data_IF_141389270738
#
_entry.id   IF_141389270738
#
_cell.length_a   1.000
_cell.length_b   1.000
_cell.length_c   1.000
_cell.angle_alpha   90.00
_cell.angle_beta   90.00
_cell.angle_gamma   90.00
#
_symmetry.space_group_name_H-M   'P 1'
#
loop_
_entity.id
_entity.type
_entity.pdbx_description
1 polymer ?
#
# COMPACT_ATOMS: atom_id res chain seq x y z
N UNK A 1 -13.11 -0.09 1.47
CA UNK A 1 -11.96 -0.95 0.84
C UNK A 1 -11.98 -2.23 -0.04
N UNK A 2 -10.98 -1.87 -1.26
CA UNK A 2 -11.05 -3.25 -1.68
C UNK A 2 -10.43 -4.40 -1.03
N UNK A 3 -10.92 -5.72 -1.26
CA UNK A 3 -10.71 -6.78 -0.39
C UNK A 3 -10.81 -7.05 1.29
N UNK A 4 -11.69 -5.91 1.78
CA UNK A 4 -11.80 -6.03 3.38
C UNK A 4 -13.26 -5.86 3.41
N UNK A 5 -13.52 -6.03 4.63
CA UNK A 5 -15.19 -6.05 5.09
C UNK A 5 -16.66 -6.67 4.08
N UNK A 6 -17.39 -5.78 4.03
CA UNK A 6 -18.03 -5.97 2.45
C UNK A 6 -17.55 -6.59 1.16
N UNK A 7 -16.35 -5.84 0.95
CA UNK A 7 -16.05 -5.87 -0.26
C UNK A 7 -15.44 -7.18 -0.70
N UNK A 8 -14.51 -7.73 0.77
CA UNK A 8 -13.86 -8.87 0.65
C UNK A 8 -15.03 -10.06 0.60
N UNK A 9 -16.33 -10.20 1.28
CA UNK A 9 -17.02 -10.70 1.56
C UNK A 9 -17.93 -11.22 0.02
N UNK A 10 -18.26 -10.09 -0.83
CA UNK A 10 -18.60 -9.77 -2.31
C UNK A 10 -17.66 -10.98 -3.35
N UNK A 11 -16.29 -10.33 -3.25
CA UNK A 11 -15.26 -11.07 -3.43
C UNK A 11 -15.41 -12.48 -3.41
N UNK A 12 -15.90 -13.08 -2.07
CA UNK A 12 -15.69 -14.25 -2.32
C UNK A 12 -17.52 -15.23 -2.29
N UNK A 13 -17.98 -14.34 -2.81
CA UNK A 13 -19.69 -14.34 -2.84
C UNK A 13 -20.16 -14.98 -4.90
N UNK A 14 -20.89 -15.26 -4.80
CA UNK A 14 -21.00 -15.30 -6.65
C UNK A 14 -21.31 -14.39 -7.15
N UNK A 15 -20.87 -12.99 -6.73
CA UNK A 15 -20.87 -11.40 -7.69
C UNK A 15 -21.38 -11.32 -8.77
N UNK A 16 -22.46 -10.93 -7.89
CA UNK A 16 -24.05 -10.40 -9.04
C UNK A 16 -24.14 -9.17 -9.30
N UNK A 17 -24.06 -8.72 -10.50
CA UNK A 17 -24.61 -7.17 -11.45
C UNK A 17 -25.67 -7.48 -11.52
N UNK A 18 -26.08 -6.33 -12.25
CA UNK A 18 -27.38 -5.74 -12.61
C UNK A 18 -27.31 -5.40 -14.36
N UNK A 19 -27.88 -6.50 -15.07
CA UNK A 19 -27.33 -6.37 -16.43
C UNK A 19 -28.55 -5.84 -17.27
N UNK A 20 -28.33 -4.82 -17.97
CA UNK A 20 -29.75 -4.23 -18.87
C UNK A 20 -29.72 -4.74 -20.23
N UNK A 21 -30.76 -4.66 -20.22
CA UNK A 21 -31.09 -4.90 -22.25
C UNK A 21 -30.96 -3.36 -22.87
N UNK A 22 -30.20 -3.42 -23.93
CA UNK A 22 -30.52 -1.57 -24.52
C UNK A 22 -31.55 -1.98 -25.62
N UNK A 23 -32.66 -0.83 -25.48
CA UNK A 23 -33.99 -1.22 -26.38
C UNK A 23 -33.96 -0.53 -27.76
N UNK A 24 -32.71 -0.31 -28.05
CA UNK A 24 -31.91 0.07 -29.71
C UNK A 24 -31.20 -1.50 -30.17
N UNK A 25 -30.45 -1.71 -29.49
CA UNK A 25 -29.64 -2.53 -30.13
C UNK A 25 -29.48 -3.85 -29.59
N UNK A 26 -30.43 -4.50 -28.60
CA UNK A 26 -30.73 -5.41 -28.25
C UNK A 26 -29.67 -6.05 -27.33
N UNK A 27 -28.64 -5.70 -27.20
CA UNK A 27 -26.95 -5.85 -26.34
C UNK A 27 -27.40 -5.36 -24.62
N UNK A 28 -26.73 -6.36 -24.19
CA UNK A 28 -27.01 -6.55 -22.32
C UNK A 28 -25.56 -5.66 -22.15
N UNK A 29 -25.47 -4.76 -21.01
CA UNK A 29 -24.09 -4.58 -20.49
C UNK A 29 -25.02 -3.88 -18.96
N UNK A 30 -23.62 -4.39 -17.83
CA UNK A 30 -23.93 -3.72 -16.53
C UNK A 30 -23.87 -2.06 -16.40
N UNK A 31 -23.66 -1.67 -16.29
CA UNK A 31 -23.83 0.26 -15.81
C UNK A 31 -23.14 0.30 -14.74
N UNK A 32 -22.79 -0.46 -13.87
CA UNK A 32 -22.02 -0.67 -12.88
C UNK A 32 -19.75 -1.01 -13.26
N UNK A 33 -20.26 -2.24 -14.18
CA UNK A 33 -18.62 -2.68 -14.73
C UNK A 33 -18.50 -1.94 -15.64
N UNK A 34 -19.58 -0.84 -16.54
CA UNK A 34 -18.87 0.25 -17.47
C UNK A 34 -18.85 1.36 -17.26
N UNK A 35 -18.77 1.69 -15.98
CA UNK A 35 -18.41 2.78 -15.72
C UNK A 35 -17.17 3.55 -15.49
N UNK A 36 -17.21 5.12 -16.19
CA UNK A 36 -18.27 6.18 -16.28
C UNK A 36 -18.81 5.97 -18.00
N UNK A 37 -18.12 4.86 -18.60
CA UNK A 37 -18.53 5.20 -20.09
C UNK A 37 -20.16 4.49 -20.23
N UNK A 38 -21.20 4.10 -19.26
CA UNK A 38 -22.21 3.77 -19.04
C UNK A 38 -22.91 5.26 -18.69
N UNK A 39 -22.44 6.36 -18.56
CA UNK A 39 -23.28 7.89 -18.57
C UNK A 39 -22.71 8.64 -19.44
N UNK A 40 -23.34 9.42 -20.09
CA UNK A 40 -23.21 10.54 -20.83
C UNK A 40 -23.77 11.46 -20.86
N UNK A 41 -23.45 12.56 -20.95
CA UNK A 41 -23.85 14.13 -21.23
C UNK A 41 -24.17 14.34 -22.79
N UNK A 42 -25.76 15.37 -22.22
CA UNK A 42 -26.36 15.88 -23.20
C UNK A 42 -25.76 17.22 -23.74
N UNK A 43 -25.93 18.01 -24.44
CA UNK A 43 -25.44 19.30 -24.94
C UNK A 43 -26.20 20.24 -24.10
N UNK A 44 -27.06 20.24 -23.45
CA UNK A 44 -27.97 20.96 -22.24
C UNK A 44 -27.18 20.93 -21.21
N UNK A 45 -26.38 20.43 -21.14
CA UNK A 45 -25.59 19.99 -19.88
C UNK A 45 -26.29 18.62 -18.58
N UNK A 46 -27.46 18.03 -19.02
CA UNK A 46 -27.83 16.85 -18.47
C UNK A 46 -27.34 15.59 -18.74
N UNK A 47 -27.13 14.76 -17.77
CA UNK A 47 -26.58 13.34 -18.37
C UNK A 47 -28.30 12.29 -18.52
N UNK A 48 -27.08 10.85 -18.84
CA UNK A 48 -28.10 10.28 -19.25
C UNK A 48 -27.37 8.56 -19.11
N UNK A 49 -28.18 7.46 -18.76
CA UNK A 49 -27.15 6.34 -18.45
C UNK A 49 -27.59 5.58 -20.29
N UNK A 50 -26.10 5.41 -20.77
CA UNK A 50 -26.07 5.43 -21.59
C UNK A 50 -25.76 4.00 -22.42
N UNK A 51 -26.28 3.00 -23.26
CA UNK A 51 -25.72 1.85 -23.82
C UNK A 51 -24.18 1.99 -24.73
N UNK A 52 -23.44 1.31 -24.00
CA UNK A 52 -21.74 1.45 -24.40
C UNK A 52 -21.60 0.70 -25.63
N UNK A 53 -22.38 0.31 -26.20
CA UNK A 53 -22.37 0.14 -28.08
C UNK A 53 -22.85 0.64 -28.99
N UNK A 54 -24.06 1.40 -28.74
CA UNK A 54 -24.82 2.63 -29.22
C UNK A 54 -25.05 3.70 -28.75
N UNK A 55 -24.87 3.76 -28.03
CA UNK A 55 -24.70 5.26 -27.26
C UNK A 55 -26.42 5.39 -26.90
N UNK A 56 -27.23 5.04 -27.47
CA UNK A 56 -29.13 5.12 -26.77
C UNK A 56 -29.11 4.74 -25.36
N UNK A 57 -30.11 5.81 -24.99
CA UNK A 57 -30.58 5.53 -23.43
C UNK A 57 -31.04 4.56 -23.30
N UNK A 58 -30.84 4.05 -21.86
CA UNK A 58 -31.19 2.73 -21.24
C UNK A 58 -31.77 3.15 -20.08
N UNK A 59 -32.78 2.37 -19.72
CA UNK A 59 -33.32 2.27 -18.41
C UNK A 59 -33.25 1.14 -17.41
N UNK A 60 -32.49 1.17 -16.01
CA UNK A 60 -32.11 0.29 -15.73
C UNK A 60 -33.22 -0.63 -14.56
N UNK A 61 -34.75 -0.12 -14.92
CA UNK A 61 -35.95 -0.87 -14.18
C UNK A 61 -36.22 -2.29 -14.57
N UNK A 62 -35.71 -2.42 -16.31
CA UNK A 62 -36.01 -3.79 -16.70
C UNK A 62 -34.28 -4.41 -16.89
N UNK A 63 -34.07 -4.72 -15.72
CA UNK A 63 -32.61 -5.60 -16.16
C UNK A 63 -32.87 -7.12 -15.17
N UNK A 64 -32.05 -8.01 -14.96
CA UNK A 64 -31.76 -9.00 -14.30
C UNK A 64 -30.53 -9.23 -13.99
N UNK A 65 -30.35 -9.87 -11.85
CA UNK A 65 -29.18 -10.12 -11.54
C UNK A 65 -28.49 -11.40 -12.40
N UNK A 66 -26.71 -11.22 -13.03
CA UNK A 66 -26.17 -12.16 -13.46
C UNK A 66 -25.13 -12.62 -12.48
N UNK A 67 -24.58 -14.01 -11.91
CA UNK A 67 -23.54 -14.16 -11.19
C UNK A 67 -22.42 -13.96 -12.66
N UNK A 68 -21.54 -13.14 -12.03
CA UNK A 68 -20.04 -13.35 -12.68
C UNK A 68 -19.01 -14.75 -12.22
N UNK A 69 -19.53 -15.19 -11.35
CA UNK A 69 -18.91 -16.40 -10.17
C UNK A 69 -19.59 -17.28 -10.11
N UNK A 70 -20.70 -17.87 -10.72
CA UNK A 70 -21.72 -19.01 -10.91
C UNK A 70 -21.37 -20.34 -10.23
N UNK A 71 -19.69 -19.93 -9.98
CA UNK A 71 -19.17 -22.13 -9.20
C UNK A 71 -19.40 -21.29 -7.66
N UNK A 72 -18.77 -20.07 -7.04
CA UNK A 72 -18.98 -19.78 -6.07
C UNK A 72 -20.31 -19.51 -4.96
N UNK A 73 -21.74 -20.09 -5.72
CA UNK A 73 -23.17 -19.66 -5.07
C UNK A 73 -23.22 -20.59 -3.70
N UNK A 74 -23.00 -22.24 -4.17
CA UNK A 74 -23.34 -22.69 -2.97
C UNK A 74 -22.63 -21.91 -1.68
N UNK A 75 -21.79 -21.19 -1.77
CA UNK A 75 -21.18 -20.66 -0.50
C UNK A 75 -21.90 -19.30 -0.11
N UNK A 76 -21.52 -18.66 -0.70
CA UNK A 76 -22.53 -17.41 -0.46
C UNK A 76 -22.67 -16.33 -1.73
N UNK A 77 -23.88 -15.62 -1.93
CA UNK A 77 -24.49 -14.84 -3.10
C UNK A 77 -23.99 -13.55 -2.56
N UNK A 78 -23.73 -12.69 -3.01
CA UNK A 78 -23.85 -11.35 -3.80
C UNK A 78 -23.90 -10.40 -4.66
N UNK A 79 -24.55 -9.25 -4.05
CA UNK A 79 -25.48 -8.26 -5.13
C UNK A 79 -23.97 -7.10 -4.97
N UNK A 80 -23.89 -6.00 -5.95
CA UNK A 80 -23.46 -4.71 -6.72
C UNK A 80 -24.64 -4.12 -6.64
N UNK A 81 -24.58 -3.40 -5.60
CA UNK A 81 -26.33 -2.11 -5.95
C UNK A 81 -25.19 -0.93 -5.86
N UNK A 82 -25.50 -0.22 -7.02
CA UNK A 82 -24.97 1.49 -6.86
C UNK A 82 -26.39 1.70 -7.10
N UNK A 83 -26.38 3.64 -7.29
CA UNK A 83 -27.16 4.62 -7.65
C UNK A 83 -27.24 4.60 -9.22
N UNK A 84 -26.85 3.57 -9.98
CA UNK A 84 -26.71 3.99 -10.88
C UNK A 84 -27.88 2.70 -11.80
N UNK A 85 -28.60 2.26 -10.63
CA UNK A 85 -29.17 0.97 -10.97
C UNK A 85 -30.83 1.37 -10.41
N UNK A 86 -30.63 2.75 -9.47
CA UNK A 86 -32.08 3.59 -9.44
C UNK A 86 -32.54 4.00 -10.59
N UNK A 87 -34.26 4.21 -10.81
CA UNK A 87 -34.82 5.08 -11.23
C UNK A 87 -35.18 6.08 -11.14
N UNK A 88 -35.06 6.60 -9.56
CA UNK A 88 -35.26 7.43 -8.94
C UNK A 88 -34.02 8.29 -8.79
N UNK A 89 -32.64 8.23 -9.10
CA UNK A 89 -31.52 9.31 -8.79
C UNK A 89 -31.44 9.60 -10.33
N UNK A 90 -31.18 10.73 -10.15
CA UNK A 90 -30.68 11.40 -11.91
C UNK A 90 -29.37 11.17 -11.80
N UNK A 91 -28.50 10.85 -13.29
CA UNK A 91 -27.78 9.62 -13.83
C UNK A 91 -27.13 11.52 -13.92
N UNK A 92 -27.37 13.04 -14.15
CA UNK A 92 -26.63 14.34 -14.44
C UNK A 92 -25.96 14.49 -12.71
N UNK A 93 -26.32 13.44 -11.52
CA UNK A 93 -26.16 13.80 -9.77
C UNK A 93 -24.88 13.36 -9.93
N UNK A 94 -25.16 12.13 -10.65
CA UNK A 94 -24.04 10.97 -10.18
C UNK A 94 -22.76 11.09 -11.27
N UNK A 95 -22.72 11.84 -12.79
CA UNK A 95 -22.10 12.63 -12.94
C UNK A 95 -21.27 13.52 -12.41
N UNK A 96 -22.03 14.68 -12.20
CA UNK A 96 -21.52 15.69 -11.53
C UNK A 96 -20.57 15.26 -10.10
N UNK A 97 -20.94 14.68 -9.00
CA UNK A 97 -20.55 14.35 -7.83
C UNK A 97 -19.13 13.36 -8.74
N UNK A 98 -19.11 12.81 -9.97
CA UNK A 98 -18.09 11.68 -10.38
C UNK A 98 -17.02 12.43 -10.33
N UNK A 99 -16.91 13.53 -11.20
CA UNK A 99 -16.72 14.87 -12.14
C UNK A 99 -15.83 15.54 -11.28
N UNK A 100 -16.77 16.40 -9.98
CA UNK A 100 -16.21 17.10 -9.57
C UNK A 100 -16.98 16.59 -7.58
N UNK A 101 -15.84 16.01 -6.80
CA UNK A 101 -16.27 15.39 -5.74
C UNK A 101 -16.64 16.08 -4.75
N UNK A 102 -17.32 16.37 -4.04
CA UNK A 102 -18.15 16.86 -2.96
C UNK A 102 -16.60 17.14 -2.03
N UNK A 103 -15.99 17.93 -1.71
CA UNK A 103 -14.81 18.34 -0.85
C UNK A 103 -13.47 17.73 -1.28
N UNK A 104 -13.51 17.33 -3.09
CA UNK A 104 -12.46 16.46 -3.50
C UNK A 104 -12.63 14.99 -3.19
N UNK A 105 -13.58 14.21 -2.01
CA UNK A 105 -13.72 13.03 -1.64
C UNK A 105 -13.72 12.26 -3.01
N UNK A 106 -13.76 11.45 -3.82
CA UNK A 106 -13.24 10.66 -4.66
C UNK A 106 -13.91 9.69 -3.72
N UNK A 107 -13.30 8.86 -3.08
CA UNK A 107 -13.63 7.79 -2.17
C UNK A 107 -14.81 7.82 -1.60
N UNK A 108 -15.72 8.77 -0.90
CA UNK A 108 -16.88 9.02 -0.86
C UNK A 108 -18.20 8.25 -2.17
N UNK A 109 -17.79 9.15 -2.85
CA UNK A 109 -18.88 8.91 -3.95
C UNK A 109 -18.71 7.43 -4.73
N UNK A 110 -17.07 6.90 -4.94
CA UNK A 110 -17.20 5.85 -5.18
C UNK A 110 -17.95 4.84 -4.37
N UNK A 111 -17.69 5.28 -2.72
CA UNK A 111 -18.23 4.14 -2.29
C UNK A 111 -20.14 4.35 -1.93
N UNK A 112 -20.20 5.66 -1.83
CA UNK A 112 -21.44 5.93 -1.35
C UNK A 112 -22.55 5.72 -2.82
N UNK A 113 -22.18 6.12 -3.55
CA UNK A 113 -22.92 6.60 -4.97
C UNK A 113 -23.09 5.40 -6.03
N UNK A 114 -21.65 5.17 -5.57
CA UNK A 114 -21.14 3.56 -6.99
C UNK A 114 -21.08 2.09 -6.25
N UNK A 115 -21.22 2.20 -5.04
CA UNK A 115 -20.93 0.88 -4.36
C UNK A 115 -19.91 -0.05 -4.74
N UNK A 116 -18.60 0.62 -4.97
CA UNK A 116 -17.67 0.26 -5.59
C UNK A 116 -16.32 0.43 -4.21
N UNK A 117 -16.09 -0.61 -3.58
CA UNK A 117 -15.02 -0.33 -2.99
C UNK A 117 -13.64 0.56 -3.31
N UNK A 118 -13.18 1.73 -2.47
CA UNK A 118 -12.05 2.48 -3.33
C UNK A 118 -10.73 3.01 -1.79
N UNK A 119 -10.26 3.19 -2.27
CA UNK A 119 -8.97 3.70 -1.29
C UNK A 119 -8.20 4.99 -2.54
N UNK A 120 -8.06 5.56 -1.88
CA UNK A 120 -7.45 7.10 -2.51
C UNK A 120 -5.90 6.83 -2.35
N UNK A 121 -5.57 7.19 -3.59
CA UNK A 121 -4.37 6.75 -4.42
C UNK A 121 -2.94 7.46 -2.87
N UNK A 122 -3.78 8.41 -2.10
CA UNK A 122 -2.56 9.47 -1.02
C UNK A 122 -2.53 8.25 0.17
N UNK A 123 -3.81 7.63 0.26
CA UNK A 123 -3.54 6.36 1.42
C UNK A 123 -3.12 5.08 0.96
N UNK A 124 -2.64 4.24 0.07
CA UNK A 124 -2.07 3.24 -0.17
C UNK A 124 -1.22 3.82 -1.05
N UNK A 125 0.13 3.07 -0.68
CA UNK A 125 1.32 2.56 -1.98
C UNK A 125 0.74 2.17 -3.27
N UNK A 126 1.49 2.34 -4.21
CA UNK A 126 0.95 1.89 -5.65
C UNK A 126 2.17 0.73 -6.26
N UNK A 127 2.14 -0.33 -6.46
CA UNK A 127 3.29 -0.72 -7.25
C UNK A 127 4.04 -0.32 -7.95
N UNK A 128 3.88 0.66 -8.87
CA UNK A 128 4.31 2.04 -9.57
C UNK A 128 5.52 2.81 -8.75
N UNK A 129 5.05 3.73 -7.56
CA UNK A 129 5.69 3.95 -6.77
C UNK A 129 6.97 3.54 -6.10
N UNK A 130 7.13 2.17 -5.82
CA UNK A 130 7.73 1.14 -5.39
C UNK A 130 8.87 1.16 -6.38
N UNK A 131 8.15 0.35 -7.71
CA UNK A 131 9.32 0.61 -8.51
C UNK A 131 10.22 2.06 -9.27
N UNK A 132 9.40 2.97 -8.96
CA UNK A 132 10.12 4.34 -9.36
C UNK A 132 11.40 4.22 -8.49
N UNK A 133 11.36 3.75 -6.79
CA UNK A 133 12.38 3.76 -6.46
C UNK A 133 13.46 3.08 -6.63
N UNK A 134 12.98 1.52 -7.78
CA UNK A 134 14.44 0.82 -8.27
C UNK A 134 15.51 1.48 -8.90
N UNK A 135 16.94 1.30 -8.26
CA UNK A 135 18.21 2.21 -9.30
C UNK A 135 18.47 0.59 -10.15
N UNK A 136 19.88 0.97 -10.79
CA UNK A 136 20.25 0.17 -11.21
C UNK A 136 20.81 -0.97 -10.48
N UNK A 137 21.47 -0.87 -9.62
CA UNK A 137 22.36 -1.99 -8.91
C UNK A 137 21.77 -3.27 -8.24
N UNK A 138 22.27 -4.69 -8.68
CA UNK A 138 21.82 -5.42 -8.49
C UNK A 138 21.71 -5.91 -6.80
N UNK A 139 21.04 -6.41 -6.30
CA UNK A 139 20.77 -6.49 -4.57
C UNK A 139 22.60 -6.85 -4.50
N UNK A 140 22.91 -7.12 -3.18
CA UNK A 140 24.15 -6.89 -2.74
C UNK A 140 24.12 -8.34 -2.36
N UNK A 141 24.98 -8.93 -2.07
CA UNK A 141 25.67 -10.07 -1.31
C UNK A 141 26.65 -9.82 -0.34
N UNK A 142 27.31 -8.76 0.03
CA UNK A 142 28.11 -8.29 0.85
C UNK A 142 28.02 -7.00 0.80
N UNK A 143 28.51 -5.99 2.00
CA UNK A 143 28.50 -5.05 2.10
C UNK A 143 29.41 -4.48 3.45
N UNK A 144 30.78 -3.32 2.91
CA UNK A 144 31.88 -3.30 3.90
C UNK A 144 31.47 -2.02 5.03
N UNK A 145 30.61 -0.75 4.07
CA UNK A 145 30.11 0.32 4.49
C UNK A 145 29.22 -0.03 5.97
N UNK A 146 28.75 0.95 6.98
CA UNK A 146 27.88 0.71 8.01
C UNK A 146 26.83 0.39 7.54
N UNK A 147 25.59 -0.55 7.72
CA UNK A 147 23.98 -0.62 7.61
C UNK A 147 23.61 -0.82 8.85
N UNK A 148 22.04 -0.67 8.73
CA UNK A 148 20.76 -0.82 9.40
C UNK A 148 20.19 -1.72 8.57
N UNK A 149 19.33 -2.59 9.71
CA UNK A 149 18.43 -3.47 9.50
C UNK A 149 17.26 -3.96 10.14
N UNK A 150 16.35 -4.06 9.10
CA UNK A 150 15.08 -4.58 10.00
C UNK A 150 14.37 -5.60 9.61
N UNK A 151 13.49 -6.27 10.51
CA UNK A 151 13.12 -7.17 10.58
C UNK A 151 11.97 -7.78 10.94
N UNK A 152 10.90 -8.15 10.14
CA UNK A 152 9.71 -8.75 10.86
C UNK A 152 9.60 -10.31 10.66
N UNK A 153 9.12 -10.48 12.19
CA UNK A 153 9.55 -12.04 12.95
C UNK A 153 8.40 -12.61 13.00
N UNK A 154 7.99 -13.85 12.07
CA UNK A 154 7.16 -14.29 11.94
C UNK A 154 7.01 -16.16 11.67
N UNK A 155 6.15 -16.75 11.02
CA UNK A 155 6.87 -18.01 10.48
C UNK A 155 8.29 -18.35 9.73
N UNK A 156 8.98 -16.89 8.59
CA UNK A 156 9.63 -16.43 8.48
C UNK A 156 9.96 -15.35 9.12
N UNK A 157 11.60 -15.15 8.83
CA UNK A 157 11.96 -13.70 8.86
C UNK A 157 12.12 -12.94 7.67
N UNK A 158 11.26 -12.00 7.35
CA UNK A 158 11.30 -10.89 6.34
C UNK A 158 12.44 -9.79 6.70
N UNK A 159 13.46 -9.42 6.13
CA UNK A 159 14.59 -8.46 6.15
C UNK A 159 15.05 -7.67 5.39
N UNK A 160 15.22 -6.33 5.70
CA UNK A 160 15.33 -5.19 4.94
C UNK A 160 16.76 -4.66 5.41
N UNK A 161 17.71 -4.82 4.63
CA UNK A 161 19.33 -3.96 4.97
C UNK A 161 19.52 -3.05 4.12
N UNK A 162 19.48 -1.75 4.81
CA UNK A 162 19.85 -0.43 4.18
C UNK A 162 21.06 -0.02 4.69
N UNK A 163 21.84 0.89 3.83
CA UNK A 163 22.41 2.35 3.87
C UNK A 163 21.86 3.16 4.09
N UNK A 164 21.97 4.21 5.18
CA UNK A 164 21.97 5.51 4.96
C UNK A 164 22.82 6.25 4.36
N UNK A 165 22.46 7.32 2.85
CA UNK A 165 23.24 8.26 2.09
C UNK A 165 23.31 9.57 3.32
N UNK A 166 21.93 9.98 3.38
CA UNK A 166 22.07 11.16 4.03
C UNK A 166 21.05 10.95 5.24
N UNK A 167 20.34 12.39 5.38
CA UNK A 167 19.26 12.34 6.51
C UNK A 167 18.08 11.68 5.51
N UNK A 168 17.41 12.11 4.59
CA UNK A 168 16.28 11.54 4.33
C UNK A 168 16.75 10.60 2.60
N UNK A 169 17.57 9.96 2.85
CA UNK A 169 17.94 8.89 1.15
C UNK A 169 18.36 7.67 1.94
N UNK A 170 17.67 6.62 2.09
CA UNK A 170 18.01 5.59 2.04
C UNK A 170 18.27 4.70 0.86
N UNK A 171 19.25 3.77 1.27
CA UNK A 171 19.79 2.79 -0.17
C UNK A 171 19.78 1.46 0.47
N UNK A 172 18.41 0.53 -0.27
CA UNK A 172 18.51 -0.60 0.43
C UNK A 172 19.28 -1.67 -0.63
N UNK A 173 19.91 -2.11 0.15
CA UNK A 173 20.85 -3.13 -0.35
C UNK A 173 20.59 -4.63 -0.51
N UNK A 174 19.91 -5.34 0.67
CA UNK A 174 19.52 -6.47 0.49
C UNK A 174 17.70 -6.25 1.14
N UNK A 175 17.11 -7.44 0.37
CA UNK A 175 15.64 -8.02 0.87
C UNK A 175 15.80 -9.43 0.63
N UNK A 176 14.97 -9.75 1.76
CA UNK A 176 14.92 -11.56 1.81
C UNK A 176 13.87 -12.25 2.16
N UNK A 177 13.87 -13.57 2.33
CA UNK A 177 12.82 -14.39 3.32
C UNK A 177 14.09 -15.34 3.89
N UNK A 178 14.31 -15.19 4.99
CA UNK A 178 14.88 -16.06 6.12
C UNK A 178 14.54 -17.30 7.02
N UNK A 179 15.09 -18.40 7.26
CA UNK A 179 14.27 -18.89 8.13
C UNK A 179 14.53 -19.54 9.73
N UNK A 180 15.50 -18.89 10.36
CA UNK A 180 16.22 -19.05 11.52
C UNK A 180 17.18 -17.13 12.09
N UNK A 181 17.57 -17.09 12.87
CA UNK A 181 17.96 -16.41 13.43
C UNK A 181 19.48 -16.38 13.56
N UNK A 182 19.85 -17.27 13.14
CA UNK A 182 21.21 -17.76 12.59
C UNK A 182 21.87 -17.36 11.36
N UNK A 183 20.77 -17.09 10.27
CA UNK A 183 20.62 -16.56 9.01
C UNK A 183 21.02 -14.78 9.31
N UNK A 184 20.25 -14.31 10.24
CA UNK A 184 20.41 -13.08 10.57
C UNK A 184 21.77 -12.78 11.61
N UNK A 185 22.35 -13.37 11.76
CA UNK A 185 23.97 -13.45 12.51
C UNK A 185 25.00 -13.06 11.37
N UNK A 186 24.45 -14.25 10.10
CA UNK A 186 25.52 -14.27 9.10
C UNK A 186 24.89 -12.95 8.39
N UNK A 187 23.87 -12.52 7.78
CA UNK A 187 23.66 -11.23 7.50
C UNK A 187 24.22 -9.56 8.13
N UNK A 188 24.11 -9.90 9.39
CA UNK A 188 24.42 -8.84 10.30
C UNK A 188 26.21 -8.44 9.79
N UNK A 189 27.08 -9.73 9.77
CA UNK A 189 28.82 -9.83 9.34
C UNK A 189 28.73 -9.75 8.05
N UNK A 190 28.00 -10.11 7.32
CA UNK A 190 28.08 -9.96 5.52
C UNK A 190 28.30 -8.20 4.93
N UNK A 191 26.91 -7.72 6.05
CA UNK A 191 26.17 -6.33 5.87
C UNK A 191 27.12 -5.52 6.67
N UNK A 192 27.62 -5.57 7.31
CA UNK A 192 28.56 -4.58 8.25
C UNK A 192 27.37 -3.88 9.09
N UNK A 193 26.20 -4.50 9.71
CA UNK A 193 25.25 -4.10 10.39
C UNK A 193 26.04 -3.46 11.67
N UNK A 194 25.47 -1.60 11.89
CA UNK A 194 25.65 -1.17 12.95
C UNK A 194 24.36 -0.70 13.90
N UNK A 195 22.69 -1.14 13.16
CA UNK A 195 21.59 -1.26 14.01
C UNK A 195 20.84 -1.91 13.71
N UNK A 196 20.41 -2.60 14.09
CA UNK A 196 19.20 -3.43 13.93
C UNK A 196 17.58 -3.17 14.79
N UNK A 197 16.74 -3.50 14.06
CA UNK A 197 15.21 -3.29 14.46
C UNK A 197 14.68 -4.45 14.36
N UNK A 198 13.71 -5.01 15.27
CA UNK A 198 13.27 -6.53 15.29
C UNK A 198 11.64 -5.98 15.75
N UNK A 199 10.94 -6.57 14.92
CA UNK A 199 9.68 -6.62 15.64
C UNK A 199 9.70 -7.82 17.07
N UNK A 200 9.23 -7.47 18.34
CA UNK A 200 9.63 -8.21 19.56
C UNK A 200 8.46 -9.30 19.25
N UNK A 201 7.45 -9.15 18.58
CA UNK A 201 7.04 -10.32 18.99
C UNK A 201 6.33 -11.26 17.72
N UNK A 202 6.16 -12.36 17.51
CA UNK A 202 5.65 -13.36 18.75
C UNK A 202 6.98 -13.87 19.29
N UNK A 203 7.93 -13.52 18.53
CA UNK A 203 9.42 -15.07 19.30
C UNK A 203 10.26 -13.48 20.95
N UNK A 204 9.44 -13.17 21.05
CA UNK A 204 10.24 -12.29 22.22
C UNK A 204 11.28 -12.71 22.98
N UNK A 205 11.62 -14.01 22.87
CA UNK A 205 13.00 -15.02 23.62
C UNK A 205 13.64 -14.82 22.66
N UNK A 206 13.95 -15.26 21.14
CA UNK A 206 14.89 -15.18 20.44
C UNK A 206 15.24 -13.57 19.81
N UNK A 207 14.31 -12.55 19.52
CA UNK A 207 14.80 -11.69 19.85
C UNK A 207 15.46 -11.08 20.93
N UNK A 208 15.43 -11.43 22.30
CA UNK A 208 16.27 -11.00 23.66
C UNK A 208 17.35 -11.72 23.37
N UNK A 209 17.78 -13.32 22.86
CA UNK A 209 18.80 -13.94 22.81
C UNK A 209 19.53 -12.98 21.58
N UNK A 210 19.21 -12.57 20.50
CA UNK A 210 20.12 -11.75 19.34
C UNK A 210 20.32 -10.44 19.71
N UNK A 211 19.43 -9.33 20.76
CA UNK A 211 19.86 -8.99 21.19
C UNK A 211 21.13 -8.87 21.89
N UNK A 212 21.68 -9.77 22.52
CA UNK A 212 22.38 -10.39 23.81
C UNK A 212 23.55 -10.92 23.24
N UNK A 213 23.43 -11.37 21.82
CA UNK A 213 24.37 -11.88 21.05
C UNK A 213 25.12 -11.05 20.00
N UNK A 214 24.76 -10.08 20.02
CA UNK A 214 25.38 -9.14 18.99
C UNK A 214 26.30 -7.95 19.79
N UNK A 215 27.18 -7.59 18.77
CA UNK A 215 28.13 -6.01 19.50
C UNK A 215 27.00 -5.20 18.73
N UNK A 216 26.81 -4.81 17.97
CA UNK A 216 26.11 -3.52 17.74
C UNK A 216 24.73 -3.33 18.57
N UNK A 217 24.08 -2.52 18.05
CA UNK A 217 22.54 -1.82 18.65
C UNK A 217 21.41 -2.32 17.85
N UNK A 218 20.91 -3.49 18.85
CA UNK A 218 19.52 -4.23 18.61
C UNK A 218 18.37 -3.87 19.22
N UNK A 219 17.04 -3.32 18.89
CA UNK A 219 16.06 -3.25 19.60
C UNK A 219 14.91 -3.81 18.96
N UNK A 220 14.44 -4.40 20.29
CA UNK A 220 12.81 -4.99 19.83
C UNK A 220 11.61 -3.85 19.50
N UNK A 221 11.18 -3.79 18.42
CA UNK A 221 9.86 -2.80 18.17
C UNK A 221 8.61 -3.37 18.70
N UNK A 222 8.09 -2.88 19.57
CA UNK A 222 6.21 -2.87 20.13
C UNK A 222 5.72 -1.88 19.62
N UNK A 223 4.78 -2.11 18.52
CA UNK A 223 3.48 -1.43 18.58
C UNK A 223 2.46 -1.11 19.53
N UNK A 224 2.25 0.31 19.75
CA UNK A 224 1.55 0.55 20.58
C UNK A 224 0.55 1.65 20.37
N UNK A 225 -0.50 1.03 19.77
CA UNK A 225 -1.65 1.74 18.79
C UNK A 225 -2.40 2.88 19.93
N UNK A 226 -2.37 2.77 21.07
CA UNK A 226 -2.84 4.21 21.83
C UNK A 226 -1.84 5.36 22.13
N UNK A 227 -0.68 5.23 21.80
CA UNK A 227 0.23 6.30 21.73
C UNK A 227 0.24 6.57 20.37
N UNK A 228 0.24 8.52 20.65
CA UNK A 228 0.66 9.20 19.96
C UNK A 228 1.14 10.25 20.29
N UNK A 229 2.53 10.83 19.26
CA UNK A 229 3.85 11.71 18.98
C UNK A 229 4.99 10.85 18.98
N UNK A 230 5.64 11.29 19.72
CA UNK A 230 7.45 10.93 19.77
C UNK A 230 7.58 9.46 19.91
N UNK A 231 8.64 8.37 19.07
CA UNK A 231 8.52 6.80 19.27
C UNK A 231 9.74 7.53 20.60
N UNK A 232 9.29 6.25 21.69
CA UNK A 232 10.06 5.94 23.08
C UNK A 232 11.20 5.03 22.41
N UNK A 233 12.58 5.41 22.81
CA UNK A 233 13.83 4.54 23.34
C UNK A 233 13.70 4.20 24.20
N UNK A 234 13.78 2.79 24.87
CA UNK A 234 14.28 2.08 26.00
C UNK A 234 15.43 1.52 25.65
N UNK A 235 17.12 2.51 25.97
CA UNK A 235 18.13 2.38 26.10
C UNK A 235 18.18 1.17 26.97
N UNK A 236 17.57 0.50 28.01
CA UNK A 236 18.04 -0.09 29.42
C UNK A 236 17.36 -1.59 28.89
N UNK A 237 15.73 -1.68 28.46
CA UNK A 237 15.43 -2.91 27.63
C UNK A 237 15.66 -3.11 26.66
N UNK A 238 16.38 -1.97 25.62
CA UNK A 238 16.49 -2.08 24.00
C UNK A 238 14.93 -2.59 23.45
N UNK A 239 14.01 -1.65 24.17
CA UNK A 239 12.87 -1.85 23.51
C UNK A 239 12.07 -0.59 22.56
N UNK A 240 11.75 -0.38 21.76
CA UNK A 240 11.03 1.03 21.05
C UNK A 240 9.78 0.45 21.09
N UNK A 241 8.98 1.96 21.74
CA UNK A 241 7.35 1.93 21.49
C UNK A 241 7.09 2.95 20.91
N UNK A 242 6.07 3.01 20.06
CA UNK A 242 5.53 4.15 18.86
C UNK A 242 4.35 3.11 18.20
N UNK A 243 4.02 4.65 17.85
CA UNK A 243 2.26 4.09 16.95
C UNK A 243 2.61 3.81 15.70
N UNK A 244 1.83 2.54 15.45
CA UNK A 244 1.81 1.89 14.46
C UNK A 244 1.82 2.32 13.20
N UNK A 245 0.43 3.71 13.30
CA UNK A 245 0.26 4.06 12.34
C UNK A 245 1.53 5.15 11.75
N UNK A 246 2.07 5.85 12.73
CA UNK A 246 2.51 6.97 12.74
C UNK A 246 4.52 6.22 12.01
N UNK A 247 4.38 5.06 12.20
CA UNK A 247 5.65 4.51 12.02
C UNK A 247 5.24 3.86 10.58
N UNK A 248 4.29 3.45 9.95
CA UNK A 248 3.64 2.96 8.45
C UNK A 248 3.70 4.61 7.66
N UNK A 249 3.51 5.66 8.34
CA UNK A 249 3.27 6.81 7.66
C UNK A 249 4.89 6.82 7.50
N UNK A 250 6.07 6.81 8.00
CA UNK A 250 7.29 6.77 7.95
C UNK A 250 7.85 6.17 6.48
N UNK A 251 7.28 4.88 6.05
CA UNK A 251 7.74 4.12 5.38
C UNK A 251 6.98 4.44 3.99
N UNK A 252 5.26 5.04 4.50
CA UNK A 252 4.73 5.48 3.29
C UNK A 252 5.65 6.91 2.63
N UNK A 253 5.91 7.88 3.35
CA UNK A 253 6.46 8.73 2.98
C UNK A 253 7.68 8.47 2.54
N UNK A 254 9.19 7.68 2.83
CA UNK A 254 10.05 6.90 1.98
C UNK A 254 9.87 6.59 0.49
N UNK A 255 8.80 5.61 0.35
CA UNK A 255 8.94 5.43 -0.77
C UNK A 255 8.04 6.97 -2.14
N UNK A 256 6.84 6.84 -1.09
CA UNK A 256 5.62 8.22 -2.26
C UNK A 256 7.12 9.18 -2.83
N UNK A 257 7.97 9.55 -1.81
CA UNK A 257 8.86 10.47 -2.12
C UNK A 257 9.91 10.22 -2.80
N UNK A 258 10.07 10.85 -4.13
CA UNK A 258 11.30 10.49 -4.98
C UNK A 258 12.60 10.75 -4.31
N UNK A 259 13.28 9.63 -4.40
CA UNK A 259 14.73 9.97 -3.66
C UNK A 259 14.98 9.62 -2.22
N UNK A 260 14.07 9.30 -1.33
CA UNK A 260 14.21 9.03 -0.12
C UNK A 260 14.48 7.60 0.13
N UNK A 261 13.95 6.64 -0.83
CA UNK A 261 14.37 4.93 -0.78
C UNK A 261 14.93 5.01 -2.17
N UNK A 262 15.66 4.06 -2.28
CA UNK A 262 16.65 3.43 -3.51
C UNK A 262 16.44 1.98 -3.28
N UNK A 263 15.84 1.11 -3.99
CA UNK A 263 15.49 -0.08 -4.05
C UNK A 263 17.00 -0.46 -5.20
N UNK A 264 17.62 -1.91 -5.07
CA UNK A 264 18.44 -2.90 -5.59
C UNK A 264 17.46 -2.72 -7.28
N UNK A 265 18.19 -2.86 -7.93
CA UNK A 265 17.56 -3.51 -9.32
C UNK A 265 16.09 -4.24 -9.43
N UNK A 266 15.08 -4.04 -10.49
CA UNK A 266 13.51 -4.94 -10.40
C UNK A 266 14.15 -6.57 -10.60
N UNK A 267 13.83 -7.29 -9.63
CA UNK A 267 13.68 -8.88 -9.56
C UNK A 267 12.26 -9.60 -9.20
N UNK A 268 12.64 -10.51 -9.32
CA UNK A 268 11.58 -11.03 -8.29
C UNK A 268 11.22 -11.13 -6.94
N UNK A 269 12.24 -10.82 -6.19
CA UNK A 269 12.25 -10.39 -4.74
C UNK A 269 11.46 -8.90 -4.41
N UNK A 270 11.89 -7.89 -5.20
CA UNK A 270 11.47 -7.16 -5.60
C UNK A 270 9.88 -6.78 -5.43
N UNK A 271 9.70 -7.65 -6.45
CA UNK A 271 8.28 -7.84 -7.27
C UNK A 271 7.35 -8.35 -5.48
N UNK A 272 7.84 -9.11 -4.62
CA UNK A 272 7.13 -9.51 -4.13
C UNK A 272 7.33 -8.18 -2.73
N UNK A 273 8.47 -7.64 -3.14
CA UNK A 273 8.39 -6.80 -1.64
C UNK A 273 7.00 -5.68 -2.13
N UNK A 274 7.16 -5.19 -3.37
CA UNK A 274 6.50 -4.14 -3.43
C UNK A 274 4.54 -4.17 -3.52
N UNK A 275 4.51 -6.08 -3.70
CA UNK A 275 3.06 -6.51 -3.07
C UNK A 275 2.82 -6.27 -2.04
N UNK A 276 3.93 -6.77 -0.84
CA UNK A 276 3.67 -6.79 0.38
C UNK A 276 3.72 -5.23 0.79
N UNK A 277 4.71 -4.23 0.34
CA UNK A 277 4.73 -3.04 0.73
C UNK A 277 3.39 -2.31 0.43
N UNK A 278 2.40 -2.58 -0.65
CA UNK A 278 1.78 -2.21 -1.32
C UNK A 278 -0.04 -2.74 -0.30
N UNK A 279 0.26 -3.98 0.50
CA UNK A 279 -0.73 -4.09 0.83
C UNK A 279 -1.26 -3.77 2.11
N UNK A 280 -1.28 -3.09 2.11
CA UNK A 280 -1.87 -2.18 3.73
C UNK A 280 -2.31 -0.66 3.41
N UNK A 281 -3.46 0.01 3.86
CA UNK A 281 -3.97 1.11 3.83
C UNK A 281 -4.38 1.62 4.77
N UNK A 282 -3.81 3.24 4.78
CA UNK A 282 -4.66 3.76 5.61
C UNK A 282 -6.35 4.43 5.68
N UNK A 283 -6.55 4.14 6.61
CA UNK A 283 -8.13 4.16 6.68
C UNK A 283 -8.55 5.00 8.05
N UNK A 284 -9.55 5.28 7.57
CA UNK A 284 -10.50 6.13 8.35
C UNK A 284 -11.37 5.05 9.56
N UNK A 285 -11.13 4.81 10.71
CA UNK A 285 -11.22 3.48 11.72
C UNK A 285 -12.29 4.81 12.43
N UNK A 286 -13.73 4.00 12.49
CA UNK A 286 -14.80 4.75 13.85
C UNK A 286 -15.13 3.66 14.76
N UNK A 287 -14.75 4.61 16.01
CA UNK A 287 -14.59 3.72 17.73
C UNK A 287 -16.02 2.91 17.25
N UNK A 288 -17.02 1.89 17.48
CA UNK A 288 -18.70 1.93 17.96
C UNK A 288 -18.89 2.32 18.99
N UNK A 289 -18.14 2.88 19.77
CA UNK A 289 -18.48 2.74 21.42
C UNK A 289 -18.79 4.23 21.72
N UNK A 290 -17.45 5.09 21.22
CA UNK A 290 -16.92 6.45 21.33
C UNK A 290 -17.74 7.51 20.20
N UNK A 291 -17.77 6.38 19.30
CA UNK A 291 -18.19 8.03 17.55
C UNK A 291 -16.75 8.48 17.45
N UNK A 292 -15.30 7.96 18.29
CA UNK A 292 -14.29 8.50 17.77
C UNK A 292 -13.33 8.15 16.17
N UNK A 293 -13.07 8.74 15.46
CA UNK A 293 -12.64 8.71 14.25
C UNK A 293 -11.07 8.65 14.42
N UNK A 294 -10.52 8.05 13.72
CA UNK A 294 -8.84 7.84 14.08
C UNK A 294 -7.99 7.18 12.66
N UNK A 295 -7.57 7.40 11.96
CA UNK A 295 -6.82 6.70 11.04
C UNK A 295 -5.82 5.71 11.11
N UNK A 296 -6.05 4.72 10.64
CA UNK A 296 -5.08 3.53 11.01
C UNK A 296 -4.74 2.88 9.65
N UNK A 297 -3.72 1.97 9.49
CA UNK A 297 -3.31 1.68 8.47
C UNK A 297 -3.77 -0.24 9.16
N UNK A 298 -4.77 -0.89 8.36
CA UNK A 298 -5.17 -1.88 7.73
C UNK A 298 -4.77 -2.89 7.06
N UNK A 299 -4.49 -4.03 6.86
CA UNK A 299 -3.85 -5.33 6.29
C UNK A 299 -5.09 -5.55 5.31
N UNK A 300 -5.00 -5.79 3.57
CA UNK A 300 -5.76 -5.81 2.63
C UNK A 300 -6.29 -7.18 2.70
N UNK A 301 -5.65 -7.81 1.44
CA UNK A 301 -5.79 -9.17 1.28
C UNK A 301 -5.06 -9.93 1.62
N UNK A 302 -3.62 -10.04 1.43
CA UNK A 302 -1.66 -10.93 1.01
C UNK A 302 -1.08 -10.44 2.26
N UNK A 303 0.13 -11.29 2.61
CA UNK A 303 0.63 -10.62 3.81
C UNK A 303 1.43 -9.32 3.35
N UNK A 304 2.01 -8.42 4.30
CA UNK A 304 1.89 -7.27 4.51
C UNK A 304 3.99 -7.58 5.66
N UNK A 305 4.73 -8.27 5.64
CA UNK A 305 5.70 -8.27 6.34
C UNK A 305 7.09 -7.36 5.96
N UNK A 306 6.95 -7.52 4.46
CA UNK A 306 8.17 -6.29 4.26
C UNK A 306 7.95 -5.33 4.64
N UNK A 307 6.39 -5.07 4.50
CA UNK A 307 6.62 -3.28 4.84
C UNK A 307 6.62 -3.06 6.03
N UNK A 308 6.71 -4.06 7.22
CA UNK A 308 7.08 -3.71 8.68
C UNK A 308 8.44 -4.09 8.86
N UNK A 309 9.14 -4.87 8.12
CA UNK A 309 10.39 -5.06 7.86
C UNK A 309 10.98 -3.07 7.35
N UNK A 310 10.85 -2.86 6.60
CA UNK A 310 10.90 -1.64 6.07
C UNK A 310 11.04 -0.36 7.51
N UNK A 311 9.79 -0.75 7.87
CA UNK A 311 9.64 0.57 9.16
C UNK A 311 10.52 0.00 10.12
N UNK A 312 10.91 -1.43 10.50
CA UNK A 312 11.89 -1.26 11.31
C UNK A 312 13.63 -0.71 10.92
N UNK A 313 13.34 -1.33 9.30
CA UNK A 313 14.92 -0.59 8.48
C UNK A 313 15.19 0.99 9.12
N UNK A 314 14.03 1.71 8.48
CA UNK A 314 13.87 3.20 8.83
C UNK A 314 14.03 3.31 10.65
N UNK A 315 13.52 2.74 11.25
CA UNK A 315 14.00 3.05 12.52
C UNK A 315 15.26 2.76 12.94
N UNK A 316 15.73 1.83 12.34
CA UNK A 316 17.46 1.38 12.99
C UNK A 316 18.06 2.03 11.93
N UNK A 317 17.83 2.84 10.75
CA UNK A 317 18.51 3.79 10.17
C UNK A 317 19.11 5.55 11.25
N UNK A 318 18.07 5.37 11.74
CA UNK A 318 18.24 6.45 12.96
C UNK A 318 19.45 6.85 13.23
N UNK A 319 19.96 5.14 14.04
CA UNK A 319 21.18 4.76 14.83
C UNK A 319 22.28 4.74 13.78
N UNK A 320 22.41 4.95 12.44
CA UNK A 320 23.35 4.91 12.09
C UNK A 320 24.08 6.00 10.73
N UNK A 321 25.19 6.48 11.47
CA UNK A 321 26.14 7.31 10.40
C UNK A 321 25.30 7.51 9.48
N UNK A 322 25.36 9.02 8.51
CA UNK A 322 25.52 9.24 7.10
C UNK A 322 26.73 8.74 6.54
N UNK A 323 26.55 8.40 5.68
CA UNK A 323 27.87 8.36 4.14
C UNK A 323 27.89 9.42 4.01
N UNK A 324 28.64 10.16 3.92
CA UNK A 324 29.01 11.76 3.78
C UNK A 324 30.07 11.35 2.96
N UNK A 325 29.43 11.03 1.51
CA UNK A 325 30.16 10.83 0.54
C UNK A 325 29.71 11.24 -0.95
N UNK A 326 29.85 12.82 -1.08
CA UNK A 326 29.51 13.36 -2.46
C UNK A 326 29.23 12.86 -3.73
N UNK A 327 30.37 12.00 -4.23
CA UNK A 327 31.00 11.06 -4.76
C UNK A 327 29.57 9.82 -5.46
N UNK A 328 29.66 9.17 -4.06
CA UNK A 328 28.24 8.45 -4.28
C UNK A 328 27.01 9.06 -4.47
N UNK A 329 26.41 10.63 -4.14
CA UNK A 329 25.21 11.47 -4.29
C UNK A 329 25.10 11.51 -6.07
N UNK A 330 26.49 11.93 -6.29
CA UNK A 330 26.69 12.22 -7.79
C UNK A 330 26.33 11.00 -8.38
N UNK A 331 26.92 9.62 -8.57
CA UNK A 331 26.92 9.22 -9.16
C UNK A 331 25.30 8.25 -9.15
N UNK A 332 24.64 8.63 -8.41
CA UNK A 332 22.93 8.68 -7.93
C UNK A 332 21.94 9.49 -9.28
N UNK A 333 22.49 10.55 -9.05
CA UNK A 333 21.77 11.52 -8.77
C UNK A 333 22.29 12.58 -10.39
N UNK A 334 23.08 12.54 -10.31
CA UNK A 334 24.23 13.53 -11.37
C UNK A 334 24.00 13.00 -12.57
N UNK A 335 23.23 11.86 -13.60
CA UNK A 335 22.92 11.98 -14.20
C UNK A 335 21.92 12.54 -15.13
N UNK A 336 20.46 12.67 -14.16
CA UNK A 336 19.56 13.12 -14.15
C UNK A 336 19.23 14.37 -14.36
N UNK A 337 20.35 15.40 -14.32
CA UNK A 337 20.64 16.69 -14.74
C UNK A 337 20.80 17.31 -15.35
N UNK A 338 21.58 16.60 -16.78
CA UNK A 338 21.99 17.10 -18.15
C UNK A 338 20.72 16.46 -19.51
N UNK A 339 19.92 16.78 -18.96
CA UNK A 339 18.50 16.72 -20.44
C UNK A 339 17.60 17.62 -20.02
N UNK A 340 18.24 19.06 -19.55
CA UNK A 340 17.20 20.72 -20.53
C UNK A 340 18.40 21.69 -20.39
N UNK A 341 17.68 22.31 -21.47
CA UNK A 341 18.54 23.55 -22.01
C UNK A 341 20.09 23.96 -22.50
N UNK A 342 19.36 23.24 -24.35
CA UNK A 342 19.89 24.25 -25.38
C UNK A 342 19.39 23.85 -26.36
N UNK A 343 18.67 24.95 -26.61
CA UNK A 343 17.99 25.30 -27.47
C UNK A 343 18.16 27.14 -27.70
N UNK A 344 19.17 27.18 -28.57
CA UNK A 344 19.39 28.70 -29.12
C UNK A 344 17.72 28.89 -29.93
#
# INVERSE_FOLDING_TARGET
>A
IPDYGIDKLYQNSDQRVWMVECPSCGKEASLDLEFPASIRRRLDGTAYRACIYCQAEVFPGKGRWIAQMPTKYKDLVGWWISQLNSLYVDPTIILDMYEDPPYGNLGEVMNSTLGRAYIPAENRLTHAEVYACCGNDPMATKHDGPTCMGVDVGSKLHVVIAQRLNRKTLKVLKIGRYDSFNDLHDLARDFNVKSAVLDLFPEKRKVVEFQKSETFSVFGCNYVETRTGSIAWDEREHIIKGNRTEICDMSHDAVANAGNLILPRRNNEIDEFAKEVCNIAKILDEDELTGAKTYRYKKLSVNDHYRHALNYCLLASERVGTVSDEKLINRYFGNKRRRTWMTS
#
